data_IF_173687867834
#
_entry.id   IF_173687867834
#
_cell.length_a   1.000
_cell.length_b   1.000
_cell.length_c   1.000
_cell.angle_alpha   90.00
_cell.angle_beta   90.00
_cell.angle_gamma   90.00
#
_symmetry.space_group_name_H-M   'P 1'
#
loop_
_entity.id
_entity.type
_entity.pdbx_description
1 polymer ?
#
# COMPACT_ATOMS: atom_id res chain seq x y z
N UNK A 1 -6.82 5.57 24.44
CA UNK A 1 -7.64 5.70 25.11
C UNK A 1 -7.45 5.20 26.35
N UNK A 2 -8.40 4.10 26.42
CA UNK A 2 -7.56 2.57 27.86
C UNK A 2 -6.44 2.41 27.83
N UNK A 3 -5.70 1.77 26.85
CA UNK A 3 -4.28 1.50 27.29
C UNK A 3 -3.40 2.62 28.09
N UNK A 4 -3.32 3.95 27.65
CA UNK A 4 -2.89 5.13 28.25
C UNK A 4 -3.25 5.12 29.48
N UNK A 5 -4.71 5.25 30.01
CA UNK A 5 -5.78 5.51 31.41
C UNK A 5 -4.84 4.00 32.05
N UNK A 6 -5.01 2.64 31.67
CA UNK A 6 -4.17 1.84 32.39
C UNK A 6 -2.73 2.11 32.84
N UNK A 7 -1.80 2.16 32.24
CA UNK A 7 -0.65 2.35 32.11
C UNK A 7 -0.58 3.54 33.49
N UNK A 8 -0.89 4.73 32.98
CA UNK A 8 -1.81 5.79 34.25
C UNK A 8 -1.47 5.33 35.97
N UNK A 9 -2.73 4.63 35.65
CA UNK A 9 -2.99 4.08 36.99
C UNK A 9 -1.96 3.21 37.53
N UNK A 10 -1.54 2.41 36.64
CA UNK A 10 -0.47 1.07 37.04
C UNK A 10 0.71 2.19 37.70
N UNK A 11 0.78 3.21 37.24
CA UNK A 11 2.15 4.02 37.61
C UNK A 11 2.07 4.72 39.25
N UNK A 12 0.55 4.75 39.62
CA UNK A 12 0.40 5.10 41.41
C UNK A 12 1.14 4.48 41.90
N UNK A 13 1.85 5.10 42.44
CA UNK A 13 2.91 4.16 43.75
C UNK A 13 2.21 3.86 44.82
N UNK A 14 0.96 3.84 45.60
CA UNK A 14 0.42 3.10 46.36
C UNK A 14 -0.24 1.72 46.01
N UNK A 15 -0.01 1.30 44.48
CA UNK A 15 -0.47 -0.11 44.45
C UNK A 15 1.36 -1.11 43.99
N UNK A 16 1.85 -0.49 44.14
CA UNK A 16 3.58 -1.49 44.78
C UNK A 16 3.40 -1.85 42.95
N UNK A 17 2.98 -1.62 42.02
CA UNK A 17 2.49 -2.16 40.61
C UNK A 17 3.85 -1.68 39.73
N UNK A 18 4.75 -0.82 40.03
CA UNK A 18 5.99 0.33 39.37
C UNK A 18 6.24 -0.37 38.14
N UNK A 19 7.03 -1.88 38.97
CA UNK A 19 7.49 -2.41 37.35
C UNK A 19 6.66 -3.24 36.56
N UNK A 20 5.67 -3.44 36.74
CA UNK A 20 4.76 -3.48 35.55
C UNK A 20 4.49 -2.58 35.27
N UNK A 21 3.90 -0.99 34.94
CA UNK A 21 4.22 -0.47 34.21
C UNK A 21 5.13 -0.12 33.83
N UNK A 22 6.20 0.09 33.93
CA UNK A 22 7.84 -0.05 33.06
C UNK A 22 7.72 -1.07 31.87
N UNK A 23 7.37 -2.24 32.24
CA UNK A 23 7.18 -3.27 31.23
C UNK A 23 6.03 -3.08 30.20
N UNK A 24 5.07 -2.52 30.48
CA UNK A 24 3.51 -2.41 29.57
C UNK A 24 3.98 -0.89 28.77
N UNK A 25 4.99 0.13 29.70
CA UNK A 25 4.90 1.19 28.91
C UNK A 25 5.86 0.70 27.74
N UNK A 26 7.31 -0.30 27.42
CA UNK A 26 8.06 -0.91 26.23
C UNK A 26 7.38 -1.50 25.55
N UNK A 27 6.25 -2.17 25.76
CA UNK A 27 5.18 -2.91 24.57
C UNK A 27 4.14 -1.97 24.42
N UNK A 28 3.56 -0.95 25.07
CA UNK A 28 2.55 -0.32 24.39
C UNK A 28 3.56 0.76 23.10
N UNK A 29 4.70 0.70 23.69
CA UNK A 29 5.24 1.94 22.47
C UNK A 29 5.70 1.86 21.29
N UNK A 30 5.05 0.13 21.11
CA UNK A 30 4.97 -0.15 19.73
C UNK A 30 3.36 0.11 18.76
N UNK A 31 2.67 0.82 20.12
CA UNK A 31 1.22 1.28 19.16
C UNK A 31 1.53 2.94 19.33
N UNK A 32 1.25 3.73 17.72
CA UNK A 32 1.46 4.94 17.50
C UNK A 32 0.49 5.72 18.43
N UNK A 33 -0.40 5.08 18.36
CA UNK A 33 -1.20 6.01 19.47
C UNK A 33 -0.72 6.10 21.34
N UNK A 34 -0.55 5.05 21.70
CA UNK A 34 0.08 5.49 22.85
C UNK A 34 1.31 6.05 22.89
N UNK A 35 2.31 5.77 21.86
CA UNK A 35 3.96 6.89 21.69
C UNK A 35 3.15 8.08 21.79
N UNK A 36 2.35 8.26 20.87
CA UNK A 36 2.16 10.13 20.52
C UNK A 36 2.00 10.49 22.24
N UNK A 37 0.61 9.89 22.81
CA UNK A 37 -0.20 10.18 23.73
C UNK A 37 0.89 10.17 25.10
N UNK A 38 1.91 9.33 25.53
CA UNK A 38 2.65 9.63 26.47
C UNK A 38 3.63 10.51 25.83
N UNK A 39 4.29 10.67 24.83
CA UNK A 39 5.13 11.48 24.71
C UNK A 39 4.94 13.52 25.24
N UNK A 40 3.48 13.64 24.57
CA UNK A 40 2.76 14.81 25.02
C UNK A 40 3.02 14.62 26.63
N UNK A 41 2.17 13.75 27.04
CA UNK A 41 2.19 13.44 29.02
C UNK A 41 3.22 14.04 29.41
N UNK A 42 4.51 12.88 29.61
CA UNK A 42 5.67 13.53 30.12
C UNK A 42 6.52 14.98 29.58
N UNK A 43 6.64 15.05 28.71
CA UNK A 43 6.74 16.79 28.02
C UNK A 43 5.75 17.55 29.22
N UNK A 44 4.10 17.38 29.08
CA UNK A 44 3.70 18.20 29.89
C UNK A 44 4.11 18.35 31.67
N UNK A 45 3.95 16.82 31.60
CA UNK A 45 4.64 16.66 33.36
C UNK A 45 6.05 17.18 33.46
N UNK A 46 7.28 17.40 32.55
CA UNK A 46 8.27 17.55 32.89
C UNK A 46 8.26 19.14 32.88
N UNK A 47 7.59 19.85 31.79
CA UNK A 47 7.18 21.09 31.88
C UNK A 47 7.07 21.54 32.80
N UNK A 48 5.94 21.60 33.36
CA UNK A 48 4.92 21.68 34.91
C UNK A 48 6.27 21.22 36.07
N UNK A 49 6.85 20.38 35.91
CA UNK A 49 7.75 20.23 37.27
C UNK A 49 8.87 21.24 37.00
N UNK A 50 9.58 21.38 36.18
CA UNK A 50 10.50 22.32 36.02
C UNK A 50 9.84 23.57 36.27
N UNK A 51 9.06 24.22 36.13
CA UNK A 51 8.45 25.82 36.02
C UNK A 51 8.27 25.89 37.45
N UNK A 52 7.39 24.83 38.39
CA UNK A 52 7.19 24.77 39.39
C UNK A 52 8.61 24.68 40.89
N UNK A 53 9.81 23.84 40.22
CA UNK A 53 10.89 23.40 41.39
C UNK A 53 12.05 24.13 40.98
N UNK A 54 12.00 25.19 39.33
CA UNK A 54 12.59 26.35 39.28
C UNK A 54 12.49 27.87 40.02
N UNK A 55 11.19 27.52 40.92
CA UNK A 55 11.39 28.77 41.28
C UNK A 55 11.80 29.26 42.51
N UNK A 56 11.84 30.35 42.67
CA UNK A 56 13.01 31.06 43.29
C UNK A 56 12.83 30.35 45.56
N UNK A 57 11.36 30.43 45.81
CA UNK A 57 10.91 30.17 46.50
C UNK A 57 11.18 28.59 47.18
N UNK A 58 11.05 27.73 46.34
CA UNK A 58 11.48 26.42 46.39
C UNK A 58 13.04 26.05 46.66
N UNK A 59 13.85 26.44 46.03
CA UNK A 59 15.19 26.95 46.40
C UNK A 59 15.68 27.41 47.63
N UNK A 60 15.12 27.88 47.90
CA UNK A 60 15.08 28.58 49.40
C UNK A 60 14.90 27.56 50.73
N UNK A 61 13.56 26.49 50.13
CA UNK A 61 13.27 26.42 51.12
C UNK A 61 13.75 25.00 51.35
N UNK A 62 14.42 24.69 49.86
CA UNK A 62 15.47 23.60 50.39
C UNK A 62 16.71 23.75 50.93
N UNK A 63 17.32 24.43 50.67
CA UNK A 63 18.33 25.12 51.17
C UNK A 63 18.25 25.04 53.05
N UNK A 64 17.19 26.17 53.49
CA UNK A 64 16.91 26.30 54.70
C UNK A 64 16.36 25.27 55.77
N UNK A 65 16.13 24.00 54.73
CA UNK A 65 15.71 22.62 55.54
C UNK A 65 14.67 22.99 56.40
N UNK A 66 13.67 24.02 55.97
CA UNK A 66 12.55 24.40 56.87
C UNK A 66 11.35 23.49 56.88
N UNK A 67 11.07 22.65 55.50
CA UNK A 67 9.77 21.41 55.50
C UNK A 67 10.38 20.77 54.10
N UNK A 68 10.04 19.31 54.38
CA UNK A 68 10.35 18.21 53.50
C UNK A 68 9.73 18.87 51.86
N UNK A 69 10.07 19.11 50.95
CA UNK A 69 9.89 19.15 49.96
C UNK A 69 9.86 18.14 47.98
N UNK A 70 8.99 17.94 47.77
CA UNK A 70 9.02 16.78 46.80
C UNK A 70 10.25 17.52 45.45
N UNK A 71 10.61 18.97 45.22
CA UNK A 71 11.81 19.43 44.56
C UNK A 71 12.85 19.46 45.30
N UNK A 72 13.09 18.70 46.39
CA UNK A 72 14.36 19.21 46.61
C UNK A 72 15.05 17.78 46.73
N UNK A 73 15.35 18.07 45.03
CA UNK A 73 16.32 16.26 44.64
C UNK A 73 17.92 16.23 45.47
N UNK A 74 18.67 17.11 44.75
CA UNK A 74 19.87 17.38 45.56
C UNK A 74 20.22 16.71 46.52
N UNK A 75 19.25 17.01 47.93
CA UNK A 75 19.48 16.91 49.09
C UNK A 75 18.70 15.72 49.76
N UNK A 76 18.46 15.30 48.72
CA UNK A 76 17.49 14.10 49.43
C UNK A 76 16.12 14.25 50.48
N UNK A 77 15.90 15.60 50.36
CA UNK A 77 14.72 15.42 51.60
C UNK A 77 13.65 16.04 50.87
N UNK A 78 12.98 14.86 50.55
CA UNK A 78 11.81 14.78 49.79
C UNK A 78 10.45 14.42 50.13
N UNK A 79 10.72 13.72 51.71
CA UNK A 79 9.60 13.30 52.35
C UNK A 79 9.08 11.57 52.34
N UNK A 80 7.80 11.96 52.23
CA UNK A 80 7.35 10.19 52.42
C UNK A 80 6.82 10.04 50.80
N UNK A 81 6.76 11.12 50.32
CA UNK A 81 5.83 10.85 48.87
C UNK A 81 7.03 10.56 47.65
N UNK A 82 8.12 10.78 48.13
CA UNK A 82 9.67 10.92 47.18
C UNK A 82 9.66 12.46 46.06
N UNK A 83 11.27 12.25 45.80
CA UNK A 83 11.33 13.46 44.95
C UNK A 83 10.99 13.20 43.67
N UNK A 84 10.18 14.81 43.21
CA UNK A 84 9.91 14.89 41.83
C UNK A 84 11.59 14.88 40.64
N UNK A 85 11.24 13.75 39.84
CA UNK A 85 12.25 13.99 38.81
C UNK A 85 11.62 15.00 37.48
N UNK A 86 12.82 15.63 37.32
CA UNK A 86 12.45 16.68 35.90
C UNK A 86 14.06 16.43 35.57
N UNK A 87 14.13 16.69 34.17
CA UNK A 87 15.26 16.95 32.86
C UNK A 87 15.09 18.33 32.28
N UNK A 88 16.14 18.79 32.06
CA UNK A 88 16.19 19.71 31.00
C UNK A 88 16.49 19.61 29.72
N UNK A 89 17.16 17.96 29.41
CA UNK A 89 17.26 17.49 28.17
C UNK A 89 15.62 16.67 27.52
N UNK A 90 15.04 17.88 26.65
CA UNK A 90 13.53 16.92 26.34
C UNK A 90 14.25 16.28 25.33
N UNK A 91 15.17 15.68 24.97
CA UNK A 91 15.13 14.85 23.98
C UNK A 91 16.12 13.35 24.34
N UNK A 92 16.11 13.56 25.58
CA UNK A 92 17.06 12.39 26.44
C UNK A 92 15.79 10.89 26.43
N UNK A 93 16.48 10.04 26.12
CA UNK A 93 16.34 8.94 26.55
C UNK A 93 15.61 8.34 27.52
N UNK A 94 15.69 8.92 28.70
CA UNK A 94 15.62 8.35 30.21
C UNK A 94 14.21 8.94 30.04
N UNK A 95 13.98 8.73 31.68
CA UNK A 95 12.19 8.86 32.15
C UNK A 95 11.95 11.02 31.98
N UNK A 96 11.27 10.94 31.77
CA UNK A 96 10.75 12.56 31.21
C UNK A 96 11.39 12.75 30.10
N UNK A 97 11.94 11.76 29.38
CA UNK A 97 12.64 12.68 27.69
C UNK A 97 11.90 12.12 26.96
N UNK A 98 11.60 12.65 25.62
CA UNK A 98 11.12 11.82 24.79
C UNK A 98 11.65 11.23 23.80
N UNK A 99 13.18 11.24 23.73
CA UNK A 99 13.49 10.79 22.30
C UNK A 99 13.33 8.94 22.87
N UNK A 100 12.86 8.34 23.23
CA UNK A 100 12.36 7.12 23.48
C UNK A 100 11.03 7.12 22.09
N UNK A 101 10.40 7.84 22.48
CA UNK A 101 9.04 7.77 21.65
C UNK A 101 9.50 8.25 20.48
N UNK A 102 9.67 9.40 19.61
CA UNK A 102 9.83 9.95 18.89
C UNK A 102 10.81 8.72 18.00
N UNK A 103 11.91 7.90 18.49
CA UNK A 103 12.31 6.96 17.79
C UNK A 103 11.28 5.77 17.27
N UNK A 104 10.85 5.20 18.16
CA UNK A 104 9.89 4.16 18.11
C UNK A 104 8.79 4.56 17.19
N UNK A 105 8.40 5.91 17.15
CA UNK A 105 7.48 6.08 15.92
C UNK A 105 8.16 6.57 14.40
N UNK A 106 9.24 7.01 14.33
CA UNK A 106 10.09 6.69 13.38
C UNK A 106 10.74 5.01 12.72
N UNK A 107 10.56 4.72 13.91
CA UNK A 107 10.73 2.98 13.38
C UNK A 107 9.64 2.65 12.61
N UNK A 108 8.39 2.90 13.58
CA UNK A 108 7.06 2.52 13.34
C UNK A 108 6.78 3.51 11.78
N UNK A 109 7.28 4.58 11.39
CA UNK A 109 6.81 5.11 10.50
C UNK A 109 7.44 4.44 9.18
N UNK A 110 8.82 4.09 9.12
CA UNK A 110 9.48 3.15 8.00
C UNK A 110 9.00 1.80 8.04
N UNK A 111 8.06 1.00 9.15
CA UNK A 111 8.02 0.02 9.49
C UNK A 111 6.37 -0.07 8.36
N UNK A 112 5.44 0.79 8.72
CA UNK A 112 4.61 0.90 7.77
C UNK A 112 4.69 1.36 6.40
N UNK A 113 5.98 2.76 6.61
CA UNK A 113 6.10 3.26 4.82
C UNK A 113 6.86 1.36 3.70
N UNK A 114 7.66 0.59 4.58
CA UNK A 114 7.79 -0.55 3.93
C UNK A 114 6.80 -1.66 3.83
N UNK A 115 5.86 -2.12 4.38
CA UNK A 115 4.64 -2.88 4.39
C UNK A 115 3.78 -2.07 3.55
N UNK A 116 3.42 -0.96 3.06
CA UNK A 116 3.01 -0.39 1.73
C UNK A 116 3.30 -0.39 0.98
N UNK A 117 5.31 -0.37 0.58
CA UNK A 117 6.15 -0.35 -0.38
C UNK A 117 5.86 -1.98 -0.62
N UNK A 118 5.38 -2.82 0.07
CA UNK A 118 5.83 -4.05 -0.04
C UNK A 118 4.63 -4.56 -0.95
N UNK A 119 3.53 -4.43 -0.40
CA UNK A 119 1.69 -4.06 -0.76
C UNK A 119 1.69 -4.06 -2.02
N UNK A 120 2.50 -2.59 -2.52
CA UNK A 120 2.19 -1.98 -3.38
C UNK A 120 3.23 -2.14 -4.68
N UNK A 121 4.04 -2.84 -4.32
CA UNK A 121 5.65 -3.78 -5.15
C UNK A 121 5.25 -5.02 -5.52
N UNK A 122 4.16 -5.67 -5.23
CA UNK A 122 3.85 -6.61 -5.28
C UNK A 122 5.67 -8.11 -5.16
N UNK A 123 5.99 -7.39 -4.35
CA UNK A 123 6.96 -7.74 -3.99
C UNK A 123 7.61 -9.26 -3.70
N UNK A 124 6.53 -9.85 -3.29
CA UNK A 124 6.08 -11.23 -3.59
C UNK A 124 6.60 -11.82 -4.53
N UNK A 125 5.99 -11.42 -5.62
CA UNK A 125 6.23 -11.77 -6.74
C UNK A 125 7.09 -11.75 -7.52
N UNK A 126 7.99 -10.64 -7.52
CA UNK A 126 8.93 -10.86 -8.00
C UNK A 126 10.37 -11.50 -7.31
N UNK A 127 10.25 -11.58 -6.00
CA UNK A 127 11.36 -12.42 -5.11
C UNK A 127 11.10 -13.87 -6.00
N UNK A 128 9.57 -14.47 -5.39
CA UNK A 128 9.15 -15.49 -6.38
C UNK A 128 9.91 -15.98 -7.38
N UNK A 129 9.74 -14.51 -8.50
CA UNK A 129 10.19 -14.45 -10.25
C UNK A 129 12.05 -14.98 -10.28
N UNK A 130 12.54 -14.14 -9.03
CA UNK A 130 14.00 -14.51 -9.12
C UNK A 130 14.52 -15.65 -8.43
N UNK A 131 13.79 -16.37 -7.40
CA UNK A 131 14.11 -17.47 -6.87
C UNK A 131 13.83 -18.36 -7.72
N UNK A 132 12.64 -18.68 -8.39
CA UNK A 132 12.56 -19.25 -9.47
C UNK A 132 13.58 -19.26 -10.58
N UNK A 133 13.98 -18.59 -11.06
CA UNK A 133 14.89 -17.97 -12.15
C UNK A 133 16.20 -19.00 -11.54
N UNK A 134 16.86 -18.54 -10.53
CA UNK A 134 17.61 -19.22 -9.53
C UNK A 134 17.42 -20.53 -9.69
N UNK A 135 16.36 -20.99 -9.29
CA UNK A 135 16.20 -22.47 -9.22
C UNK A 135 16.59 -23.20 -10.78
N UNK A 136 16.29 -22.74 -11.23
CA UNK A 136 16.30 -23.18 -13.28
C UNK A 136 17.82 -22.87 -13.63
N UNK A 137 18.63 -22.57 -13.04
CA UNK A 137 20.03 -22.18 -13.17
C UNK A 137 20.45 -23.36 -12.68
N UNK A 138 19.86 -24.52 -12.25
CA UNK A 138 20.72 -25.27 -11.22
C UNK A 138 19.99 -26.76 -11.44
N UNK A 139 18.80 -26.99 -11.85
CA UNK A 139 17.85 -27.88 -12.86
C UNK A 139 18.49 -28.06 -14.16
N UNK A 140 19.74 -29.17 -15.17
CA UNK A 140 19.59 -29.33 -15.85
C UNK A 140 18.59 -30.38 -16.68
N UNK A 141 18.55 -29.74 -17.96
CA UNK A 141 17.95 -29.45 -19.15
C UNK A 141 17.17 -30.81 -19.26
N UNK A 142 16.26 -31.35 -19.24
CA UNK A 142 15.70 -32.88 -20.41
C UNK A 142 14.88 -31.85 -21.48
N UNK A 143 14.91 -32.66 -22.34
CA UNK A 143 14.66 -32.42 -23.74
C UNK A 143 13.21 -33.22 -24.30
N UNK A 144 12.38 -32.22 -24.20
CA UNK A 144 11.26 -32.73 -25.16
C UNK A 144 9.71 -32.51 -24.56
N UNK A 145 9.82 -31.05 -25.28
CA UNK A 145 8.55 -30.48 -25.98
C UNK A 145 8.52 -28.73 -26.70
N UNK A 146 8.41 -28.18 -27.47
CA UNK A 146 8.45 -27.26 -28.30
C UNK A 146 6.92 -26.72 -27.81
N UNK A 147 6.97 -25.17 -27.91
CA UNK A 147 6.30 -24.22 -27.62
C UNK A 147 5.13 -24.45 -26.44
N UNK A 148 5.71 -24.03 -25.28
CA UNK A 148 5.07 -23.15 -24.09
C UNK A 148 5.75 -21.96 -23.62
N UNK A 149 5.89 -20.79 -24.53
CA UNK A 149 6.28 -19.87 -23.64
C UNK A 149 4.93 -19.27 -23.11
N UNK A 150 4.48 -19.57 -21.87
CA UNK A 150 3.84 -19.02 -21.22
C UNK A 150 4.29 -18.23 -20.45
N UNK A 151 4.54 -16.97 -20.29
CA UNK A 151 4.49 -16.14 -19.11
C UNK A 151 2.78 -16.25 -18.53
N UNK A 152 2.43 -17.15 -17.54
CA UNK A 152 1.52 -17.21 -17.09
C UNK A 152 1.52 -15.97 -16.09
N UNK A 153 0.97 -14.97 -16.68
CA UNK A 153 0.21 -13.79 -15.93
C UNK A 153 -0.67 -14.32 -15.42
N UNK A 154 -0.90 -14.66 -13.75
CA UNK A 154 -1.99 -14.72 -13.42
C UNK A 154 -3.33 -13.47 -13.81
N UNK A 155 -3.44 -13.89 -15.18
CA UNK A 155 -4.55 -12.95 -15.52
C UNK A 155 -5.91 -12.24 -14.28
N UNK A 156 -6.67 -11.36 -14.46
CA UNK A 156 -7.47 -11.57 -13.17
C UNK A 156 -8.29 -12.18 -13.81
N UNK A 157 -9.16 -12.79 -12.59
CA UNK A 157 -10.10 -13.69 -12.40
C UNK A 157 -11.36 -13.40 -13.70
N UNK A 158 -11.75 -11.96 -13.65
CA UNK A 158 -12.68 -11.44 -14.45
C UNK A 158 -12.13 -11.36 -15.96
N UNK A 159 -11.11 -11.52 -16.05
CA UNK A 159 -10.20 -11.21 -17.46
C UNK A 159 -10.38 -12.58 -18.14
N UNK A 160 -9.86 -13.37 -17.16
CA UNK A 160 -10.31 -15.27 -17.52
C UNK A 160 -11.88 -15.41 -18.13
N UNK A 161 -12.54 -14.93 -16.90
CA UNK A 161 -13.78 -15.75 -17.28
C UNK A 161 -14.57 -14.52 -18.48
N UNK A 162 -14.24 -13.90 -18.79
CA UNK A 162 -15.13 -12.94 -20.11
C UNK A 162 -14.33 -13.32 -20.93
N UNK A 163 -12.54 -13.80 -21.25
CA UNK A 163 -11.87 -14.90 -21.87
C UNK A 163 -12.82 -15.73 -22.72
N UNK A 164 -13.47 -16.75 -21.37
CA UNK A 164 -13.87 -18.02 -21.54
C UNK A 164 -15.03 -17.96 -22.21
N UNK A 165 -16.10 -16.64 -22.01
CA UNK A 165 -17.37 -15.94 -22.22
C UNK A 165 -17.41 -15.97 -23.66
N UNK A 166 -16.41 -15.58 -23.89
CA UNK A 166 -16.35 -15.29 -25.60
C UNK A 166 -15.80 -16.43 -26.63
N UNK A 167 -14.99 -17.76 -25.98
CA UNK A 167 -14.74 -18.10 -26.63
C UNK A 167 -15.21 -19.51 -26.70
N UNK A 168 -16.60 -19.41 -25.34
CA UNK A 168 -17.42 -20.59 -25.30
C UNK A 168 -19.16 -20.65 -26.03
N UNK A 169 -19.21 -19.09 -26.10
CA UNK A 169 -20.22 -18.50 -26.90
C UNK A 169 -20.53 -18.56 -28.24
N UNK A 170 -20.81 -19.49 -29.21
CA UNK A 170 -20.95 -18.81 -30.43
C UNK A 170 -21.68 -17.45 -30.52
N UNK A 171 -20.61 -17.30 -32.00
CA UNK A 171 -20.79 -16.02 -32.47
C UNK A 171 -22.31 -14.77 -32.85
N UNK A 172 -23.30 -15.75 -32.88
CA UNK A 172 -24.62 -15.33 -32.99
C UNK A 172 -25.14 -15.27 -31.72
N UNK A 173 -24.93 -15.66 -30.89
CA UNK A 173 -25.73 -15.11 -29.65
C UNK A 173 -24.92 -14.30 -28.81
N UNK A 174 -23.63 -14.14 -28.93
CA UNK A 174 -23.03 -12.68 -28.37
C UNK A 174 -22.98 -11.60 -29.10
N UNK A 175 -23.79 -11.89 -30.10
CA UNK A 175 -24.16 -10.65 -31.21
C UNK A 175 -25.75 -10.23 -30.95
N UNK A 176 -26.68 -11.19 -30.10
CA UNK A 176 -27.82 -10.07 -29.54
C UNK A 176 -27.44 -9.15 -28.22
N UNK A 177 -26.33 -9.69 -27.48
CA UNK A 177 -26.26 -9.01 -26.22
C UNK A 177 -25.09 -7.84 -26.07
N UNK A 178 -24.36 -7.97 -27.30
CA UNK A 178 -23.00 -7.14 -27.34
C UNK A 178 -22.65 -6.53 -28.82
N UNK A 179 -22.79 -5.30 -28.50
CA UNK A 179 -22.37 -4.27 -29.62
C UNK A 179 -21.19 -4.42 -30.25
N UNK A 180 -20.04 -4.77 -29.59
CA UNK A 180 -18.77 -4.92 -29.61
C UNK A 180 -18.08 -6.48 -29.35
N UNK A 181 -17.58 -6.80 -30.54
CA UNK A 181 -16.82 -8.32 -29.65
C UNK A 181 -15.30 -8.64 -30.90
N UNK A 182 -14.74 -8.57 -29.75
CA UNK A 182 -13.66 -8.89 -30.15
C UNK A 182 -13.17 -10.43 -30.19
N UNK A 183 -12.75 -11.25 -30.97
CA UNK A 183 -11.73 -12.95 -30.89
C UNK A 183 -10.69 -13.13 -30.76
N UNK A 184 -10.36 -13.32 -30.21
CA UNK A 184 -8.74 -14.01 -30.36
C UNK A 184 -7.82 -12.63 -31.42
N UNK A 185 -8.50 -11.37 -31.03
CA UNK A 185 -7.78 -10.05 -32.38
C UNK A 185 -6.42 -9.90 -31.94
N UNK A 186 -5.42 -9.65 -32.96
CA UNK A 186 -4.32 -10.21 -32.73
C UNK A 186 -3.64 -9.17 -34.01
N UNK A 187 -2.50 -8.56 -33.54
CA UNK A 187 -1.92 -7.87 -34.58
C UNK A 187 -0.16 -7.56 -34.20
N UNK A 188 0.61 -8.18 -35.66
CA UNK A 188 1.74 -8.51 -35.39
C UNK A 188 2.12 -7.60 -36.98
N UNK A 189 3.31 -6.63 -36.62
CA UNK A 189 3.73 -5.55 -37.60
C UNK A 189 5.19 -6.38 -38.40
N UNK A 190 5.25 -6.28 -39.00
CA UNK A 190 6.44 -6.36 -40.26
C UNK A 190 7.75 -6.20 -39.52
N UNK A 191 8.30 -7.77 -39.39
CA UNK A 191 9.55 -7.38 -38.29
C UNK A 191 9.18 -8.14 -37.15
N UNK A 192 8.22 -8.77 -36.54
CA UNK A 192 7.78 -9.66 -35.70
C UNK A 192 7.41 -9.23 -34.40
N UNK A 193 7.07 -7.84 -34.14
CA UNK A 193 6.19 -6.87 -33.01
C UNK A 193 5.23 -7.02 -33.28
N UNK A 194 4.78 -8.18 -31.95
CA UNK A 194 3.31 -8.59 -31.16
C UNK A 194 2.73 -6.99 -30.90
N UNK A 195 1.58 -5.88 -31.27
CA UNK A 195 1.43 -4.88 -30.14
C UNK A 195 0.25 -5.12 -30.23
N UNK A 196 -0.69 -6.01 -29.90
CA UNK A 196 -1.54 -6.39 -29.85
C UNK A 196 -1.87 -8.11 -30.00
N UNK A 197 -1.89 -8.76 -28.70
CA UNK A 197 -2.37 -10.21 -28.57
C UNK A 197 -3.32 -11.19 -28.26
N UNK A 198 -4.22 -11.57 -28.82
CA UNK A 198 -5.24 -12.17 -28.83
C UNK A 198 -5.91 -11.71 -27.52
N UNK A 199 -6.66 -10.43 -27.72
CA UNK A 199 -7.71 -9.84 -27.15
C UNK A 199 -9.39 -10.66 -26.94
N UNK A 200 -9.50 -11.23 -25.93
CA UNK A 200 -11.20 -11.42 -25.92
C UNK A 200 -11.98 -10.64 -25.18
N UNK A 201 -12.66 -10.07 -25.74
CA UNK A 201 -13.77 -9.06 -25.14
C UNK A 201 -14.78 -8.98 -25.79
N UNK A 202 -16.16 -8.73 -25.06
CA UNK A 202 -17.76 -8.03 -25.35
C UNK A 202 -17.85 -7.23 -24.59
N UNK A 203 -18.31 -5.80 -25.54
CA UNK A 203 -18.99 -4.64 -24.98
C UNK A 203 -20.42 -4.90 -24.91
N UNK A 204 -21.17 -5.30 -23.94
CA UNK A 204 -22.94 -5.21 -23.85
C UNK A 204 -23.41 -4.02 -24.65
N UNK A 205 -24.77 -3.92 -25.01
CA UNK A 205 -25.67 -2.90 -25.83
C UNK A 205 -25.70 -1.97 -24.47
N UNK A 206 -25.31 -0.74 -24.64
CA UNK A 206 -25.51 0.63 -24.30
C UNK A 206 -24.18 0.94 -23.39
N UNK A 207 -23.46 0.28 -23.15
CA UNK A 207 -22.24 0.63 -22.14
C UNK A 207 -21.27 0.76 -23.02
N UNK A 208 -20.06 2.01 -22.10
CA UNK A 208 -19.38 2.76 -22.56
C UNK A 208 -18.16 2.01 -22.29
N UNK A 209 -17.10 1.25 -23.08
CA UNK A 209 -16.11 0.68 -23.01
C UNK A 209 -14.98 1.98 -23.28
N UNK A 210 -14.22 2.05 -22.53
CA UNK A 210 -12.74 2.12 -22.57
C UNK A 210 -11.57 1.93 -22.95
N UNK A 211 -10.31 1.78 -22.99
CA UNK A 211 -9.26 1.25 -23.07
C UNK A 211 -7.68 1.85 -22.24
N UNK A 212 -7.43 1.82 -20.83
CA UNK A 212 -6.91 2.54 -20.21
C UNK A 212 -5.22 1.52 -20.47
N UNK A 213 -4.29 2.21 -20.18
CA UNK A 213 -2.70 1.63 -20.27
C UNK A 213 -1.81 2.85 -20.11
N UNK A 214 -0.29 2.30 -19.89
CA UNK A 214 0.43 3.07 -20.67
C UNK A 214 1.23 3.26 -22.57
N UNK A 215 1.48 4.09 -22.71
CA UNK A 215 2.15 3.94 -23.57
C UNK A 215 2.67 2.97 -24.70
N UNK A 216 2.53 2.32 -25.76
CA UNK A 216 2.69 0.94 -26.19
C UNK A 216 2.34 -0.48 -25.82
N UNK A 217 1.04 -0.22 -25.05
CA UNK A 217 0.39 -1.13 -24.62
C UNK A 217 -0.84 -1.92 -25.57
N UNK A 218 -0.64 -1.32 -27.05
CA UNK A 218 -1.68 -1.45 -28.07
C UNK A 218 -2.92 -1.03 -28.30
N UNK A 219 -2.97 -0.25 -27.30
CA UNK A 219 -4.65 0.96 -27.44
C UNK A 219 -4.36 1.51 -28.32
N UNK A 220 -4.19 2.30 -28.98
CA UNK A 220 -4.12 3.05 -30.20
C UNK A 220 -3.97 2.42 -31.51
N UNK A 221 -3.20 1.11 -31.40
CA UNK A 221 -3.10 -0.26 -32.41
C UNK A 221 -4.57 -0.97 -32.36
N UNK A 222 -5.42 -1.36 -31.55
CA UNK A 222 -6.40 -1.84 -31.11
C UNK A 222 -7.52 -0.65 -31.32
N UNK A 223 -7.48 0.27 -31.31
CA UNK A 223 -8.84 1.48 -31.93
C UNK A 223 -8.24 1.20 -33.46
N UNK A 224 -7.02 1.51 -34.11
CA UNK A 224 -6.88 1.42 -35.48
C UNK A 224 -7.91 0.37 -36.50
N UNK A 225 -7.31 -0.90 -35.64
CA UNK A 225 -8.05 -2.31 -36.05
C UNK A 225 -9.33 -2.01 -36.27
N UNK A 226 -10.32 -1.27 -35.11
CA UNK A 226 -11.72 -1.33 -35.12
C UNK A 226 -12.69 -0.54 -36.32
N UNK A 227 -11.55 0.60 -36.15
CA UNK A 227 -12.18 1.79 -37.18
C UNK A 227 -11.35 1.52 -39.10
N UNK A 228 -10.86 0.13 -38.57
CA UNK A 228 -10.48 0.16 -40.10
C UNK A 228 -9.07 -0.07 -40.55
N UNK A 229 -8.55 1.70 -40.01
CA UNK A 229 -7.70 2.40 -40.51
C UNK A 229 -6.33 0.99 -40.57
N UNK A 230 -6.44 -0.22 -39.96
CA UNK A 230 -5.25 -0.94 -39.71
C UNK A 230 -6.21 -2.50 -40.12
N UNK A 231 -5.20 -3.57 -40.76
CA UNK A 231 -5.80 -4.69 -41.13
C UNK A 231 -5.29 -5.68 -39.46
N UNK A 232 -6.04 -6.82 -39.11
CA UNK A 232 -5.95 -7.88 -38.17
C UNK A 232 -5.35 -8.56 -38.81
N UNK A 233 -4.12 -8.72 -37.85
CA UNK A 233 -3.37 -10.12 -38.61
C UNK A 233 -3.80 -11.54 -38.03
N UNK A 234 -4.25 -11.64 -37.31
CA UNK A 234 -4.93 -12.86 -36.40
C UNK A 234 -6.36 -12.49 -35.80
N UNK A 235 -7.62 -13.54 -35.58
CA UNK A 235 -8.83 -13.43 -34.92
C UNK A 235 -9.89 -12.43 -35.91
N UNK A 236 -11.06 -11.92 -35.17
CA UNK A 236 -11.66 -10.74 -35.89
C UNK A 236 -12.37 -9.85 -34.64
N UNK A 237 -12.90 -8.97 -35.44
CA UNK A 237 -13.75 -8.08 -34.68
C UNK A 237 -15.27 -8.16 -35.29
N UNK A 238 -16.09 -7.96 -34.17
CA UNK A 238 -17.69 -7.40 -34.61
C UNK A 238 -18.55 -5.84 -34.28
N UNK A 239 -18.68 -5.41 -35.04
CA UNK A 239 -19.05 -4.43 -33.98
C UNK A 239 -20.76 -4.04 -35.46
N UNK A 240 -21.35 -4.18 -34.52
CA UNK A 240 -23.01 -4.16 -35.16
C UNK A 240 -23.22 -5.04 -36.05
N UNK A 241 -22.52 -6.24 -35.50
CA UNK A 241 -23.54 -7.54 -35.90
C UNK A 241 -22.17 -7.71 -37.89
N UNK A 242 -21.30 -6.70 -37.71
CA UNK A 242 -20.04 -6.92 -39.21
C UNK A 242 -19.27 -6.68 -38.61
N UNK A 243 -18.32 -8.04 -39.34
CA UNK A 243 -16.88 -8.42 -39.39
C UNK A 243 -15.78 -7.23 -39.59
N UNK A 244 -15.20 -7.01 -39.12
CA UNK A 244 -14.50 -5.98 -39.71
C UNK A 244 -13.51 -6.46 -40.23
N UNK A 245 -13.37 -7.66 -40.86
CA UNK A 245 -12.20 -8.38 -41.73
C UNK A 245 -13.15 -8.63 -42.80
N UNK A 246 -14.11 -8.74 -42.48
CA UNK A 246 -14.81 -9.02 -44.01
C UNK A 246 -15.96 -7.79 -44.64
N UNK A 247 -16.23 -7.36 -43.95
CA UNK A 247 -17.88 -6.47 -43.63
C UNK A 247 -17.33 -4.72 -43.40
N UNK A 248 -15.53 -4.38 -43.60
CA UNK A 248 -15.14 -3.04 -43.40
C UNK A 248 -15.85 -1.74 -43.74
N UNK A 249 -16.81 -1.99 -44.72
CA UNK A 249 -17.16 -0.48 -45.42
C UNK A 249 -18.56 -0.69 -44.60
N UNK A 250 -18.97 -1.57 -44.21
CA UNK A 250 -20.08 -1.34 -43.71
C UNK A 250 -20.15 -0.83 -41.75
N UNK A 251 -18.97 -1.51 -41.00
CA UNK A 251 -18.35 -0.94 -40.36
C UNK A 251 -18.14 0.85 -39.87
N UNK A 252 -17.22 0.76 -40.92
CA UNK A 252 -16.93 2.38 -40.97
C UNK A 252 -18.45 3.32 -41.55
N UNK A 253 -19.05 2.71 -41.61
CA UNK A 253 -20.46 3.20 -42.28
C UNK A 253 -21.19 3.35 -40.66
N UNK A 254 -21.11 2.23 -39.49
CA UNK A 254 -22.21 2.22 -38.50
C UNK A 254 -21.37 2.37 -37.74
N UNK A 255 -20.19 2.16 -37.20
CA UNK A 255 -19.41 2.08 -36.59
C UNK A 255 -19.48 4.11 -35.79
N UNK A 256 -19.56 4.23 -34.52
CA UNK A 256 -19.64 5.49 -33.96
C UNK A 256 -18.25 5.60 -32.92
N UNK A 257 -17.50 4.74 -33.69
CA UNK A 257 -15.63 4.69 -32.90
C UNK A 257 -15.17 6.20 -32.98
N UNK A 258 -15.10 6.95 -31.39
CA UNK A 258 -14.24 8.29 -31.48
C UNK A 258 -13.27 7.95 -30.81
N UNK A 259 -11.99 8.18 -31.26
CA UNK A 259 -10.83 8.37 -29.89
C UNK A 259 -10.90 9.38 -29.58
N UNK A 260 -10.91 9.21 -28.15
CA UNK A 260 -10.61 10.32 -27.11
C UNK A 260 -9.22 10.60 -27.32
N UNK A 261 -8.50 11.77 -28.04
CA UNK A 261 -7.65 12.18 -27.52
C UNK A 261 -7.49 13.18 -27.05
N UNK A 262 -6.80 13.50 -25.26
CA UNK A 262 -6.64 14.84 -24.63
C UNK A 262 -5.54 15.18 -25.69
N UNK A 263 -5.64 16.41 -26.36
CA UNK A 263 -4.33 17.30 -26.27
C UNK A 263 -3.71 17.83 -24.64
#
# INVERSE_FOLDING_TARGET
>A
MATIITVTILRIPDLELQHIAQLLDWIFLLFPSYAMAAAITDIYSNFRSTEICKQPAFSVICSLNIAPNPCCREESKCGSFGCVEWTEDYLGWEKLGVGRMLVFLALEGVAFFLLITIVEMKVFQRVKYILARLRRAVTPWKNGRALEDGLETEEDEDVVAERLRILNTPPDKLMDSDRLILRDLCKTYPGGLTAVDHINLGVPLGECFGLLGINGAGKTTTFKMLTGDLQVSEGDAYVNHYSIRADIKKVSSAAQIKPISRE
#
